data_IF_577457077739
#
_entry.id   IF_577457077739
#
_cell.length_a   1.000
_cell.length_b   1.000
_cell.length_c   1.000
_cell.angle_alpha   90.00
_cell.angle_beta   90.00
_cell.angle_gamma   90.00
#
_symmetry.space_group_name_H-M   'P 1'
#
loop_
_entity.id
_entity.type
_entity.pdbx_description
1 polymer ?
#
# COMPACT_ATOMS: atom_id res chain seq x y z
N UNK A 1 1.92 7.47 -38.64
CA UNK A 1 1.81 7.41 -37.11
C UNK A 1 1.21 6.38 -36.52
N UNK A 2 1.40 5.05 -35.92
CA UNK A 2 0.85 4.47 -35.06
C UNK A 2 0.55 5.05 -33.49
N UNK A 3 -1.03 5.23 -33.23
CA UNK A 3 -1.18 5.57 -32.03
C UNK A 3 -0.55 4.21 -31.19
N UNK A 4 0.41 4.56 -30.57
CA UNK A 4 0.50 3.85 -29.37
C UNK A 4 -0.22 3.69 -28.10
N UNK A 5 -0.97 2.81 -28.55
CA UNK A 5 -1.60 2.59 -27.04
C UNK A 5 -0.63 2.08 -25.97
N UNK A 6 0.05 2.58 -25.21
CA UNK A 6 0.65 2.21 -24.27
C UNK A 6 -0.63 1.40 -23.26
N UNK A 7 -0.93 0.20 -23.44
CA UNK A 7 -1.74 -0.45 -22.25
C UNK A 7 -0.62 -0.57 -21.15
N UNK A 8 -0.75 0.48 -20.34
CA UNK A 8 -0.04 -0.32 -19.11
C UNK A 8 -0.01 -2.14 -18.78
N UNK A 9 0.76 -2.68 -18.60
CA UNK A 9 1.02 -3.84 -18.17
C UNK A 9 -0.26 -4.02 -17.11
N UNK A 10 -0.73 -5.07 -16.55
CA UNK A 10 -0.95 -5.15 -15.39
C UNK A 10 -0.36 -5.83 -14.22
N UNK A 11 -0.19 -4.71 -13.92
CA UNK A 11 1.11 -4.52 -12.85
C UNK A 11 0.55 -5.50 -11.77
N UNK A 12 1.43 -6.44 -11.49
CA UNK A 12 1.04 -7.98 -10.68
C UNK A 12 1.28 -7.26 -9.44
N UNK A 13 0.45 -7.49 -8.61
CA UNK A 13 0.75 -6.94 -6.98
C UNK A 13 2.52 -7.49 -6.77
N UNK A 14 2.99 -6.77 -7.01
CA UNK A 14 4.83 -6.71 -6.30
C UNK A 14 4.73 -7.38 -5.35
N UNK A 15 4.90 -8.78 -5.03
CA UNK A 15 5.03 -9.47 -3.63
C UNK A 15 5.77 -8.19 -3.07
N UNK A 16 5.90 -7.99 -1.63
CA UNK A 16 6.50 -7.30 -1.02
C UNK A 16 7.90 -7.13 -0.82
N UNK A 17 8.22 -6.45 -1.29
CA UNK A 17 9.78 -6.74 -1.61
C UNK A 17 10.65 -7.34 -0.19
N UNK A 18 11.09 -8.14 -0.24
CA UNK A 18 11.54 -9.15 0.94
C UNK A 18 12.03 -8.15 1.69
N UNK A 19 11.58 -7.38 2.59
CA UNK A 19 12.39 -6.52 3.11
C UNK A 19 11.65 -5.13 3.43
N UNK A 20 10.23 -4.63 2.76
CA UNK A 20 10.04 -3.79 3.34
C UNK A 20 9.02 -3.65 4.08
N UNK A 21 9.06 -3.62 5.60
CA UNK A 21 8.22 -3.40 6.72
C UNK A 21 7.30 -2.80 6.43
N UNK A 22 5.56 -2.88 6.64
CA UNK A 22 4.75 -2.10 6.50
C UNK A 22 4.98 -1.35 7.43
N UNK A 23 5.09 0.05 6.86
CA UNK A 23 5.22 1.86 6.85
C UNK A 23 3.93 2.11 7.30
N UNK A 24 3.57 2.82 8.25
CA UNK A 24 2.67 4.34 8.20
C UNK A 24 2.83 5.08 9.00
N UNK A 25 2.02 6.30 8.46
CA UNK A 25 2.46 7.76 8.87
C UNK A 25 0.74 8.14 9.45
N UNK A 26 1.10 8.24 10.96
CA UNK A 26 -0.07 8.92 11.41
C UNK A 26 0.47 10.21 12.23
N UNK A 27 -0.33 11.02 11.60
CA UNK A 27 -0.39 12.13 12.13
C UNK A 27 -0.09 12.50 13.81
N UNK A 28 -1.50 12.34 14.43
CA UNK A 28 -1.43 12.57 15.50
C UNK A 28 -2.09 11.10 16.85
N UNK A 29 -1.25 11.17 17.76
CA UNK A 29 -1.87 9.90 18.21
C UNK A 29 -3.08 9.35 18.64
N UNK A 30 -4.00 10.43 18.52
CA UNK A 30 -5.48 10.06 18.62
C UNK A 30 -6.09 9.64 17.47
N UNK A 31 -5.30 10.00 16.37
CA UNK A 31 -5.97 9.42 15.09
C UNK A 31 -6.42 7.95 14.76
N UNK A 32 -7.77 7.65 14.08
CA UNK A 32 -8.21 6.61 13.95
C UNK A 32 -7.67 6.05 12.63
N UNK A 33 -7.09 7.05 12.34
CA UNK A 33 -6.19 6.90 10.52
C UNK A 33 -5.20 6.80 10.65
N UNK A 34 -4.48 6.29 9.41
CA UNK A 34 -3.08 6.47 8.77
C UNK A 34 -2.59 6.32 7.42
N UNK A 35 -1.26 6.74 7.41
CA UNK A 35 -1.52 6.69 5.76
C UNK A 35 -0.19 5.66 5.40
N UNK A 36 -0.87 4.93 4.44
CA UNK A 36 0.02 4.14 4.14
C UNK A 36 1.36 4.54 3.04
N UNK A 37 2.54 4.41 3.40
CA UNK A 37 3.50 4.99 2.52
C UNK A 37 4.71 3.67 1.95
N UNK A 38 4.17 2.78 2.30
CA UNK A 38 5.00 1.43 1.29
C UNK A 38 5.06 1.88 -0.35
N UNK A 39 6.23 1.16 -0.83
CA UNK A 39 6.27 1.54 -2.21
C UNK A 39 5.03 0.38 -3.08
N UNK A 40 4.55 0.45 -3.64
CA UNK A 40 3.05 -0.09 -4.56
C UNK A 40 1.97 -0.94 -3.00
N UNK A 41 2.05 0.35 -1.96
CA UNK A 41 0.56 -0.21 -1.37
C UNK A 41 1.23 -1.41 -0.83
N UNK A 42 0.07 -1.68 0.51
CA UNK A 42 -0.25 -2.87 1.21
C UNK A 42 -1.36 -3.74 0.87
N UNK A 43 -0.92 -5.00 0.83
CA UNK A 43 -1.69 -5.77 -0.12
C UNK A 43 -2.71 -6.55 1.29
N UNK A 44 -4.11 -6.57 1.19
CA UNK A 44 -4.96 -7.42 2.21
C UNK A 44 -4.30 -8.38 3.57
N UNK A 45 -4.78 -8.59 4.54
CA UNK A 45 -4.40 -9.44 5.16
C UNK A 45 -2.84 -9.05 5.57
N UNK A 46 -1.99 -7.63 5.51
CA UNK A 46 -1.00 -7.36 6.31
C UNK A 46 -1.19 -6.92 7.47
N UNK A 47 -0.11 -7.28 8.28
CA UNK A 47 -0.65 -6.97 10.27
C UNK A 47 0.21 -6.06 10.28
N UNK A 48 0.28 -4.88 11.18
CA UNK A 48 1.68 -3.75 11.26
C UNK A 48 1.85 -4.33 13.28
N UNK A 49 2.69 -3.38 13.01
CA UNK A 49 3.12 -3.57 14.80
C UNK A 49 2.48 -3.58 15.80
N UNK A 50 1.19 -3.08 15.77
CA UNK A 50 0.68 -2.50 16.39
C UNK A 50 -0.81 -3.71 16.53
N UNK A 51 -0.99 -4.27 15.27
CA UNK A 51 -1.54 -5.33 15.57
C UNK A 51 -3.16 -5.25 14.52
N UNK A 52 -3.33 -3.87 13.83
CA UNK A 52 -3.79 -3.47 13.18
C UNK A 52 -3.86 -4.62 11.32
N UNK A 53 -4.77 -5.14 10.76
CA UNK A 53 -4.77 -6.11 9.85
C UNK A 53 -5.88 -5.41 8.91
N UNK A 54 -4.93 -5.03 7.51
CA UNK A 54 -5.67 -4.51 6.14
C UNK A 54 -6.61 -5.55 6.17
N UNK A 55 -8.24 -5.21 5.68
CA UNK A 55 -9.43 -6.09 5.22
C UNK A 55 -9.05 -6.19 3.66
N UNK A 56 -8.53 -5.42 3.16
CA UNK A 56 -8.55 -4.73 1.29
C UNK A 56 -6.82 -4.26 1.09
N UNK A 57 -6.59 -4.50 -0.35
CA UNK A 57 -5.80 -3.97 -1.03
C UNK A 57 -5.47 -1.94 -0.48
N UNK A 58 -4.71 -1.67 0.23
CA UNK A 58 -4.51 -0.44 0.19
C UNK A 58 -3.43 0.70 -0.55
N UNK A 59 -3.88 1.27 -1.84
CA UNK A 59 -2.23 1.81 -2.49
C UNK A 59 -1.52 3.12 -1.78
N UNK A 60 -0.21 3.13 -1.90
CA UNK A 60 0.13 3.98 -1.53
C UNK A 60 -0.61 5.78 -1.38
N UNK A 61 -0.33 6.48 -0.08
CA UNK A 61 -0.96 7.62 -0.19
C UNK A 61 -2.44 7.56 0.64
N UNK A 62 -2.98 6.42 0.73
CA UNK A 62 -4.26 6.02 1.24
C UNK A 62 -4.42 5.85 2.65
N UNK A 63 -5.56 6.72 3.07
CA UNK A 63 -6.11 6.08 4.21
C UNK A 63 -5.97 5.00 4.76
N UNK A 64 -6.05 4.48 6.06
CA UNK A 64 -6.51 3.31 6.67
C UNK A 64 -6.74 3.24 7.79
#
# INVERSE_FOLDING_TARGET
MPDAVIEAPPVPPAGPALGDAPRTIRLHASDNVAIVVNAFGLPAGTVFSDGLTLVEFVPQGHKV
#
